data_IF_259775805103
#
_entry.id   IF_259775805103
#
_cell.length_a   1.000
_cell.length_b   1.000
_cell.length_c   1.000
_cell.angle_alpha   90.00
_cell.angle_beta   90.00
_cell.angle_gamma   90.00
#
_symmetry.space_group_name_H-M   'P 1'
#
loop_
_entity.id
_entity.type
_entity.pdbx_description
1 polymer ?
#
# COMPACT_ATOMS: atom_id res chain seq x y z
N UNK A 1 13.15 34.28 -28.30
CA UNK A 1 13.46 32.87 -27.56
C UNK A 1 14.46 32.15 -28.26
N UNK A 2 15.41 32.30 -27.96
CA UNK A 2 16.89 31.31 -28.75
C UNK A 2 16.53 29.73 -28.67
N UNK A 3 16.31 28.67 -29.67
CA UNK A 3 16.08 27.47 -30.15
C UNK A 3 16.71 26.49 -29.06
N UNK A 4 17.93 27.03 -28.57
CA UNK A 4 18.55 26.00 -27.44
C UNK A 4 18.33 26.54 -26.15
N UNK A 5 17.46 27.53 -25.67
CA UNK A 5 16.79 27.39 -24.06
C UNK A 5 15.85 26.66 -24.34
N UNK A 6 14.76 26.65 -25.20
CA UNK A 6 13.71 25.32 -25.72
C UNK A 6 13.95 23.91 -25.13
N UNK A 7 15.17 23.72 -25.60
CA UNK A 7 15.57 22.29 -25.52
C UNK A 7 16.28 21.96 -24.15
N UNK A 8 16.58 23.15 -23.25
CA UNK A 8 17.05 23.12 -21.78
C UNK A 8 15.94 22.97 -20.72
N UNK A 9 14.95 23.71 -21.43
CA UNK A 9 13.57 23.56 -20.36
C UNK A 9 12.95 22.12 -21.11
N UNK A 10 13.01 21.84 -21.97
CA UNK A 10 12.18 20.34 -22.23
C UNK A 10 12.64 19.51 -21.49
N UNK A 11 14.77 19.40 -21.45
CA UNK A 11 15.41 18.50 -20.57
C UNK A 11 14.97 18.39 -18.78
N UNK A 12 14.92 19.55 -18.31
CA UNK A 12 14.57 20.21 -17.47
C UNK A 12 13.72 19.30 -16.76
N UNK A 13 12.13 19.36 -17.48
CA UNK A 13 10.63 18.88 -17.45
C UNK A 13 10.72 17.35 -17.37
N UNK A 14 11.76 16.98 -17.86
CA UNK A 14 11.82 15.07 -18.16
C UNK A 14 12.16 14.61 -16.37
N UNK A 15 12.73 15.68 -15.47
CA UNK A 15 13.41 15.23 -14.38
C UNK A 15 12.90 15.16 -13.41
N UNK A 16 11.72 15.45 -13.36
CA UNK A 16 10.79 15.68 -12.29
C UNK A 16 10.32 14.20 -11.86
N UNK A 17 9.86 13.14 -12.58
CA UNK A 17 9.10 12.29 -12.48
C UNK A 17 9.51 10.92 -11.45
N UNK A 18 10.73 11.57 -11.11
CA UNK A 18 11.36 10.19 -9.89
C UNK A 18 10.87 10.39 -8.65
N UNK A 19 10.60 11.04 -8.36
CA UNK A 19 10.56 11.81 -6.28
C UNK A 19 9.29 11.75 -5.86
N UNK A 20 8.11 11.22 -6.13
CA UNK A 20 6.57 10.94 -5.96
C UNK A 20 6.42 9.16 -5.50
N UNK A 21 7.86 8.69 -6.14
CA UNK A 21 7.47 6.77 -6.32
C UNK A 21 7.45 5.59 -5.22
N UNK A 22 8.21 6.18 -4.29
CA UNK A 22 8.53 5.80 -2.66
C UNK A 22 6.93 5.43 -2.06
N UNK A 23 5.96 6.93 -1.61
CA UNK A 23 4.89 6.93 -1.57
C UNK A 23 3.59 6.47 -2.25
N UNK A 24 3.65 6.02 -3.32
CA UNK A 24 3.01 5.90 -4.40
C UNK A 24 3.12 4.07 -4.35
N UNK A 25 4.40 3.43 -4.07
CA UNK A 25 4.74 1.75 -3.44
C UNK A 25 4.12 1.84 -2.32
N UNK A 26 3.61 2.76 -1.05
CA UNK A 26 3.38 2.69 -0.03
C UNK A 26 1.74 2.32 -0.18
N UNK A 27 1.09 3.14 -1.02
CA UNK A 27 -0.25 2.66 -1.21
C UNK A 27 -0.60 1.91 -2.77
N UNK A 28 0.24 1.27 -3.44
CA UNK A 28 0.24 0.35 -3.94
C UNK A 28 0.44 -1.07 -3.19
N UNK A 29 1.40 -0.90 -2.50
CA UNK A 29 1.62 -2.36 -1.37
C UNK A 29 0.24 -2.22 -0.58
N UNK A 30 -0.45 -1.11 0.10
CA UNK A 30 -1.45 -1.29 1.33
C UNK A 30 -2.60 -1.50 0.10
N UNK A 31 -2.88 -1.62 -1.64
CA UNK A 31 -3.96 -1.97 -1.88
C UNK A 31 -4.04 -3.41 -2.30
N UNK A 32 -2.25 -4.35 -2.66
CA UNK A 32 -2.13 -5.13 -2.80
C UNK A 32 -2.17 -6.10 -1.33
N UNK A 33 -2.40 -5.63 -0.25
CA UNK A 33 -2.36 -6.10 0.76
C UNK A 33 -4.12 -6.37 1.67
N UNK A 34 -4.83 -5.30 0.89
CA UNK A 34 -6.09 -5.73 0.87
C UNK A 34 -6.47 -6.41 -0.43
N UNK A 35 -6.42 -6.93 -1.37
CA UNK A 35 -6.58 -8.42 -2.92
C UNK A 35 -5.90 -9.10 -2.09
N UNK A 36 -4.76 -9.35 -1.08
CA UNK A 36 -4.46 -10.64 -0.18
C UNK A 36 -5.51 -11.41 0.44
N UNK A 37 -6.16 -10.13 1.39
CA UNK A 37 -7.00 -10.22 2.37
C UNK A 37 -8.23 -10.86 2.29
N UNK A 38 -8.62 -9.98 1.65
CA UNK A 38 -9.85 -10.48 0.26
C UNK A 38 -9.80 -11.99 -0.24
N UNK A 39 -8.65 -12.17 -1.12
CA UNK A 39 -8.74 -13.63 -1.56
C UNK A 39 -8.32 -14.68 -0.21
N UNK A 40 -7.92 -14.61 0.59
CA UNK A 40 -7.49 -15.02 1.73
C UNK A 40 -8.85 -15.16 2.03
N UNK A 41 -10.10 -14.84 2.60
CA UNK A 41 -11.24 -14.69 2.83
C UNK A 41 -11.97 -15.58 2.06
N UNK A 42 -11.72 -15.16 0.98
CA UNK A 42 -12.16 -16.28 -0.44
C UNK A 42 -11.78 -17.42 -0.49
N UNK A 43 -10.41 -18.00 0.04
CA UNK A 43 -9.96 -19.22 0.38
C UNK A 43 -10.20 -19.90 1.26
N UNK A 44 -10.35 -19.64 2.64
CA UNK A 44 -11.15 -20.27 3.31
C UNK A 44 -12.60 -19.94 3.81
N UNK A 45 -13.08 -19.78 2.68
CA UNK A 45 -14.39 -19.98 2.69
C UNK A 45 -15.24 -21.18 2.20
N UNK A 46 -16.01 -21.46 2.81
CA UNK A 46 -16.74 -22.88 2.42
C UNK A 46 -18.11 -22.84 1.53
N UNK A 47 -18.92 -21.77 1.36
CA UNK A 47 -19.62 -21.30 0.74
C UNK A 47 -19.23 -21.03 -0.40
N UNK A 48 -19.76 -21.44 -1.86
CA UNK A 48 -19.22 -20.74 -3.14
C UNK A 48 -19.64 -19.50 -3.67
N UNK A 49 -21.03 -18.92 -3.35
CA UNK A 49 -21.11 -17.77 -3.37
C UNK A 49 -20.38 -16.37 -2.57
N UNK A 50 -20.13 -16.81 -1.48
CA UNK A 50 -19.55 -15.87 -0.67
C UNK A 50 -17.75 -15.57 -1.09
N UNK A 51 -17.59 -17.34 -1.26
CA UNK A 51 -16.24 -17.10 -1.67
C UNK A 51 -15.73 -16.21 -2.91
N UNK A 52 -17.21 -16.14 -4.12
CA UNK A 52 -17.14 -15.59 -5.07
C UNK A 52 -16.89 -13.97 -5.32
N UNK A 53 -17.67 -13.91 -4.07
CA UNK A 53 -18.10 -12.13 -3.56
C UNK A 53 -17.08 -11.55 -2.77
N UNK A 54 -16.22 -12.64 -2.34
CA UNK A 54 -14.80 -11.89 -2.23
C UNK A 54 -13.54 -12.00 -3.18
N UNK A 55 -13.76 -12.87 -3.85
CA UNK A 55 -13.10 -12.98 -5.20
C UNK A 55 -13.27 -11.59 -5.92
N UNK A 56 -14.69 -11.21 -6.42
CA UNK A 56 -14.53 -10.08 -6.98
C UNK A 56 -14.14 -8.56 -5.94
N UNK A 57 -14.66 -8.58 -5.04
CA UNK A 57 -13.99 -7.41 -4.62
C UNK A 57 -12.61 -7.17 -4.33
N UNK A 58 -11.77 -8.82 -4.66
CA UNK A 58 -10.35 -8.34 -5.00
C UNK A 58 -9.93 -7.88 -6.21
N UNK A 59 -11.15 -8.58 -7.29
CA UNK A 59 -10.69 -8.15 -8.85
C UNK A 59 -11.03 -6.39 -9.10
N UNK A 60 -12.33 -6.37 -7.92
CA UNK A 60 -12.16 -4.70 -7.68
C UNK A 60 -11.31 -3.94 -7.36
N UNK A 61 -10.97 -4.19 -6.31
CA UNK A 61 -9.28 -3.65 -5.64
C UNK A 61 -8.58 -3.34 -6.88
N UNK A 62 -8.01 -4.97 -7.60
CA UNK A 62 -7.12 -4.52 -8.18
C UNK A 62 -7.55 -3.84 -9.35
N UNK A 63 -8.49 -3.60 -10.04
CA UNK A 63 -8.61 -2.71 -10.98
C UNK A 63 -8.90 -0.96 -10.72
N UNK A 64 -9.16 -0.81 -9.15
CA UNK A 64 -8.97 0.87 -8.51
C UNK A 64 -7.24 0.75 -8.41
N UNK A 65 -6.69 -0.01 -8.35
CA UNK A 65 -4.83 -0.15 -8.18
C UNK A 65 -4.42 -0.07 -9.07
N UNK A 66 -4.77 0.37 -9.95
CA UNK A 66 -4.08 0.54 -11.45
C UNK A 66 -3.02 2.01 -11.54
N UNK A 67 -3.73 2.87 -11.06
CA UNK A 67 -2.96 4.37 -11.12
C UNK A 67 -1.73 4.51 -9.78
N UNK A 68 -1.87 3.45 -9.09
CA UNK A 68 -0.81 3.64 -7.71
C UNK A 68 0.20 2.71 -7.93
N UNK A 69 0.03 1.59 -8.74
CA UNK A 69 1.17 0.87 -9.59
C UNK A 69 1.76 1.27 -10.41
N UNK A 70 1.14 2.34 -11.21
CA UNK A 70 1.66 3.05 -12.67
C UNK A 70 2.39 3.89 -11.82
N UNK A 71 2.23 4.74 -10.78
CA UNK A 71 2.47 5.74 -9.91
C UNK A 71 3.84 5.23 -9.11
N UNK A 72 3.86 4.21 -9.00
CA UNK A 72 4.81 3.14 -7.84
C UNK A 72 5.77 2.65 -9.11
N UNK A 73 5.41 2.97 -10.06
CA UNK A 73 6.34 2.33 -11.73
C UNK A 73 7.41 0.45 -11.18
N UNK A 74 6.74 -0.03 -10.78
CA UNK A 74 6.91 -1.68 -10.32
C UNK A 74 6.28 -2.68 -11.12
N UNK A 75 7.40 -2.67 -12.41
CA UNK A 75 6.42 -3.42 -13.35
C UNK A 75 6.35 -4.96 -13.15
N UNK A 76 7.10 -5.51 -12.46
CA UNK A 76 6.96 -6.76 -11.95
C UNK A 76 5.74 -7.09 -11.01
N UNK A 77 5.52 -6.34 -10.29
CA UNK A 77 4.34 -6.19 -8.82
C UNK A 77 3.37 -5.53 -10.17
N UNK A 78 3.05 -5.09 -11.24
CA UNK A 78 1.97 -4.87 -12.53
C UNK A 78 1.94 -5.93 -13.09
N UNK A 79 2.49 -6.97 -12.99
CA UNK A 79 2.44 -8.15 -13.92
C UNK A 79 2.04 -9.54 -13.30
N UNK A 80 2.70 -9.34 -12.13
CA UNK A 80 2.04 -9.88 -11.23
C UNK A 80 0.66 -9.97 -11.05
N UNK A 81 -0.02 -8.87 -10.79
CA UNK A 81 -1.19 -8.20 -10.58
C UNK A 81 -2.28 -8.61 -11.52
N UNK A 82 -1.45 -8.90 -12.74
CA UNK A 82 -2.05 -8.92 -14.00
C UNK A 82 -2.51 -10.56 -14.16
N UNK A 83 -1.69 -11.63 -13.57
CA UNK A 83 -1.83 -12.71 -13.68
C UNK A 83 -2.67 -13.05 -12.60
N UNK A 84 -2.65 -12.27 -11.40
CA UNK A 84 -3.33 -12.66 -9.92
C UNK A 84 -5.03 -12.42 -10.74
N UNK A 85 -5.32 -11.23 -11.33
CA UNK A 85 -6.38 -10.99 -12.14
C UNK A 85 -7.25 -11.94 -13.12
N UNK A 86 -6.28 -12.73 -13.73
CA UNK A 86 -6.34 -13.30 -14.64
C UNK A 86 -6.96 -14.71 -13.87
N UNK A 87 -5.62 -15.20 -12.66
CA UNK A 87 -6.29 -16.22 -11.99
C UNK A 87 -7.66 -16.05 -11.26
N UNK A 88 -7.84 -14.94 -10.69
CA UNK A 88 -9.17 -14.88 -10.23
C UNK A 88 -10.40 -14.61 -11.06
N UNK A 89 -10.69 -14.33 -12.14
CA UNK A 89 -11.44 -14.47 -12.97
C UNK A 89 -11.67 -15.68 -13.93
N UNK A 90 -11.07 -16.60 -13.59
CA UNK A 90 -11.03 -18.05 -13.60
C UNK A 90 -11.56 -18.38 -12.47
N UNK A 91 -11.26 -18.27 -11.42
CA UNK A 91 -11.81 -19.16 -9.99
C UNK A 91 -13.59 -18.67 -9.94
N UNK A 92 -13.56 -17.41 -10.03
CA UNK A 92 -14.97 -16.99 -10.44
C UNK A 92 -15.88 -18.57 -11.35
N UNK A 93 -15.10 -18.64 -12.42
CA UNK A 93 -15.98 -19.28 -13.50
C UNK A 93 -16.28 -20.76 -12.95
N UNK A 94 -15.25 -21.24 -12.28
CA UNK A 94 -15.59 -22.53 -11.27
C UNK A 94 -16.74 -22.77 -11.06
N UNK A 95 -16.95 -24.02 -11.04
CA UNK A 95 -18.67 -24.49 -10.53
C UNK A 95 -18.46 -25.37 -9.12
N UNK A 96 -17.09 -25.39 -8.49
CA UNK A 96 -16.69 -26.41 -7.44
C UNK A 96 -15.66 -25.90 -6.66
N UNK A 97 -15.80 -25.54 -5.52
CA UNK A 97 -15.02 -25.12 -4.40
C UNK A 97 -13.37 -25.33 -4.21
N UNK A 98 -13.26 -26.95 -4.77
CA UNK A 98 -12.33 -27.82 -4.64
C UNK A 98 -11.44 -27.23 -5.78
N UNK A 99 -12.20 -27.00 -7.17
CA UNK A 99 -11.78 -26.15 -8.39
C UNK A 99 -11.05 -24.40 -7.71
N UNK A 100 -11.96 -23.89 -7.47
CA UNK A 100 -11.71 -22.78 -6.98
C UNK A 100 -10.70 -22.10 -5.88
N UNK A 101 -10.52 -23.03 -5.41
CA UNK A 101 -9.09 -23.78 -3.79
C UNK A 101 -7.82 -23.51 -4.83
N UNK A 102 -7.74 -24.67 -5.76
CA UNK A 102 -6.53 -24.93 -6.27
C UNK A 102 -6.14 -23.37 -6.91
N UNK A 103 -7.20 -22.64 -7.53
CA UNK A 103 -6.93 -21.25 -8.69
C UNK A 103 -6.33 -20.23 -7.32
N UNK A 104 -7.47 -19.81 -6.44
CA UNK A 104 -6.75 -19.19 -5.20
C UNK A 104 -5.30 -19.55 -4.47
N UNK A 105 -5.29 -20.81 -4.07
CA UNK A 105 -3.83 -21.13 -3.64
C UNK A 105 -2.59 -20.56 -4.54
N UNK A 106 -2.72 -20.96 -6.18
CA UNK A 106 -1.91 -20.15 -6.90
C UNK A 106 -1.94 -18.45 -6.89
N UNK A 107 -3.17 -17.99 -6.72
CA UNK A 107 -3.58 -16.01 -6.48
C UNK A 107 -2.51 -15.92 -5.24
N UNK A 108 -3.08 -16.51 -3.88
CA UNK A 108 -2.08 -16.26 -3.05
C UNK A 108 -0.56 -16.19 -3.52
N UNK A 109 0.00 -17.16 -3.95
CA UNK A 109 1.56 -16.94 -4.01
C UNK A 109 1.82 -15.77 -4.92
N UNK A 110 1.38 -15.95 -5.83
CA UNK A 110 1.19 -14.45 -7.12
C UNK A 110 1.09 -12.90 -5.90
N UNK A 111 0.31 -13.16 -5.58
CA UNK A 111 -0.13 -11.73 -4.53
C UNK A 111 1.28 -11.61 -3.80
N UNK A 112 1.88 -12.45 -3.25
CA UNK A 112 2.57 -12.61 -2.12
C UNK A 112 3.93 -11.95 -2.77
N UNK A 113 4.27 -12.63 -4.43
CA UNK A 113 5.34 -12.43 -4.79
C UNK A 113 5.40 -10.46 -5.22
N UNK A 114 4.19 -10.23 -5.84
CA UNK A 114 3.90 -8.73 -5.95
C UNK A 114 3.95 -7.82 -4.73
N UNK A 115 3.65 -8.10 -3.75
CA UNK A 115 3.93 -7.38 -2.68
C UNK A 115 5.57 -7.31 -2.33
N UNK A 116 6.47 -8.58 -2.43
CA UNK A 116 7.42 -8.63 -2.14
C UNK A 116 8.06 -7.75 -3.50
N UNK A 117 8.05 -7.87 -4.43
CA UNK A 117 8.50 -7.32 -5.71
C UNK A 117 8.18 -5.69 -5.27
N UNK A 118 6.89 -4.95 -4.41
CA UNK A 118 7.18 -3.69 -4.60
C UNK A 118 7.85 -3.19 -3.06
N UNK A 119 8.24 -4.73 -2.21
CA UNK A 119 9.31 -4.14 -1.15
C UNK A 119 10.67 -3.92 -1.68
N UNK A 120 10.92 -4.78 -2.10
CA UNK A 120 12.26 -4.90 -3.10
C UNK A 120 12.85 -3.19 -4.00
N UNK A 121 11.79 -2.97 -4.95
CA UNK A 121 11.50 -2.23 -5.80
C UNK A 121 11.87 -0.77 -4.93
N UNK A 122 11.00 -0.55 -3.66
CA UNK A 122 11.56 0.34 -2.49
C UNK A 122 12.61 0.38 -2.42
N UNK A 123 13.27 -0.87 -1.68
CA UNK A 123 14.73 -0.85 -0.95
C UNK A 123 15.77 -0.46 -2.05
N UNK A 124 15.54 -1.24 -3.28
CA UNK A 124 16.60 -1.02 -4.43
C UNK A 124 16.61 0.38 -5.10
N UNK A 125 15.75 1.64 -4.90
CA UNK A 125 15.81 2.59 -4.85
C UNK A 125 16.27 3.66 -3.95
N UNK A 126 16.45 3.22 -2.10
CA UNK A 126 16.72 4.07 -1.92
C UNK A 126 18.06 3.93 -1.41
N UNK A 127 18.91 2.76 -1.69
CA UNK A 127 20.04 2.08 -1.73
C UNK A 127 21.31 2.13 -2.75
N UNK A 128 20.33 2.45 -4.23
CA UNK A 128 20.68 3.18 -5.28
C UNK A 128 20.87 5.06 -5.02
N UNK A 129 20.52 5.07 -4.29
CA UNK A 129 20.88 6.81 -3.62
C UNK A 129 22.24 7.43 -2.98
N UNK A 130 22.07 5.49 -2.42
CA UNK A 130 23.51 6.13 -1.61
C UNK A 130 24.81 5.38 -2.16
N UNK A 131 25.14 4.96 -3.20
CA UNK A 131 26.18 4.06 -3.25
C UNK A 131 27.07 4.60 -4.95
N UNK A 132 26.81 6.08 -5.01
CA UNK A 132 28.10 6.61 -5.96
C UNK A 132 28.80 8.34 -5.18
N UNK A 133 29.40 7.99 -4.03
CA UNK A 133 30.95 8.25 -3.70
C UNK A 133 31.80 7.31 -3.21
N UNK A 134 32.54 7.01 -3.91
CA UNK A 134 34.35 6.76 -3.09
C UNK A 134 35.13 7.37 -4.80
N UNK A 135 35.19 8.42 -5.00
CA UNK A 135 37.00 8.83 -4.94
C UNK A 135 36.84 10.36 -5.00
N UNK A 136 37.84 10.59 -3.70
CA UNK A 136 38.13 11.91 -3.42
C UNK A 136 38.20 12.98 -4.07
N UNK A 137 37.93 14.59 -3.51
CA UNK A 137 38.56 15.23 -3.37
C UNK A 137 37.99 16.22 -2.36
N UNK A 138 38.50 16.95 -1.53
CA UNK A 138 37.60 17.67 -0.26
C UNK A 138 37.65 19.13 -1.47
N UNK A 139 35.78 19.90 -1.36
CA UNK A 139 35.18 20.45 -1.19
C UNK A 139 34.33 20.41 -0.57
N UNK A 140 34.12 21.30 0.82
CA UNK A 140 32.66 21.82 1.68
C UNK A 140 32.00 22.11 0.53
N UNK A 141 30.36 21.98 0.62
CA UNK A 141 29.45 22.42 -0.34
C UNK A 141 28.13 21.40 0.41
N UNK A 142 26.92 21.98 0.67
CA UNK A 142 25.93 21.73 1.31
C UNK A 142 25.60 20.85 1.02
N UNK A 143 25.50 19.42 2.14
CA UNK A 143 23.87 18.46 2.30
C UNK A 143 22.68 19.13 0.95
N UNK A 144 22.56 18.86 0.28
CA UNK A 144 21.48 19.10 -0.65
C UNK A 144 20.68 17.80 -0.66
N UNK A 145 19.91 17.60 0.39
CA UNK A 145 18.74 16.86 0.65
C UNK A 145 17.64 17.30 0.12
N UNK A 146 17.57 17.12 -0.91
CA UNK A 146 16.53 17.58 -1.73
C UNK A 146 15.23 17.37 -1.09
N UNK A 147 14.82 18.70 -0.94
CA UNK A 147 13.63 18.84 0.31
C UNK A 147 12.37 18.57 -0.13
N UNK A 148 11.53 17.39 0.46
CA UNK A 148 10.30 17.85 -0.03
C UNK A 148 9.63 18.86 -0.35
N UNK A 149 9.10 19.88 -1.63
CA UNK A 149 8.47 20.93 -1.12
C UNK A 149 7.66 21.45 -0.35
N UNK A 150 8.18 22.55 0.97
CA UNK A 150 7.99 23.00 2.02
C UNK A 150 7.07 22.63 2.61
N UNK A 151 5.36 22.24 1.52
CA UNK A 151 3.87 22.28 2.49
C UNK A 151 3.79 20.78 2.20
N UNK A 152 4.20 20.39 1.75
CA UNK A 152 3.81 18.29 1.58
C UNK A 152 4.93 18.05 2.79
N UNK A 153 5.81 18.09 3.14
CA UNK A 153 6.91 17.40 4.68
C UNK A 153 5.83 18.07 5.76
N UNK A 154 5.53 19.48 6.34
CA UNK A 154 4.77 20.49 7.11
C UNK A 154 2.98 19.53 7.38
N UNK A 155 2.70 19.15 5.73
CA UNK A 155 1.24 18.61 6.46
C UNK A 155 1.55 17.45 6.28
N UNK A 156 2.29 16.34 6.40
CA UNK A 156 2.63 15.10 7.11
C UNK A 156 2.70 15.20 8.29
N UNK A 157 3.44 16.26 8.66
CA UNK A 157 4.08 16.21 10.65
C UNK A 157 3.56 16.45 11.03
N UNK A 158 2.75 17.67 10.23
CA UNK A 158 0.78 17.93 11.60
C UNK A 158 -0.23 16.91 11.92
N UNK A 159 0.03 15.76 10.19
CA UNK A 159 -0.63 14.49 10.54
C UNK A 159 -0.15 13.79 11.44
N UNK A 160 1.11 13.77 11.86
CA UNK A 160 2.06 12.49 12.62
C UNK A 160 1.16 13.35 13.74
N UNK A 161 1.52 14.54 13.73
CA UNK A 161 1.46 15.03 15.30
C UNK A 161 -0.07 15.02 15.96
N UNK A 162 -1.43 14.92 14.79
CA UNK A 162 -2.50 14.69 15.06
C UNK A 162 -2.72 12.96 15.26
N UNK A 163 -2.14 12.40 14.82
CA UNK A 163 -2.07 10.73 14.88
C UNK A 163 -1.71 10.11 16.16
N UNK A 164 -0.96 11.22 17.02
CA UNK A 164 -0.11 10.75 18.70
C UNK A 164 -1.68 10.81 19.65
N UNK A 165 -2.24 11.89 19.40
CA UNK A 165 -3.69 11.67 20.17
C UNK A 165 -4.30 10.26 19.83
N UNK A 166 -4.54 10.27 18.61
CA UNK A 166 -5.13 9.27 17.89
C UNK A 166 -4.69 8.02 18.77
N UNK A 167 -3.63 7.98 18.51
CA UNK A 167 -2.51 6.41 19.10
C UNK A 167 -2.99 6.17 20.49
N UNK A 168 -2.79 7.43 21.17
CA UNK A 168 -3.05 7.59 22.78
C UNK A 168 -4.51 6.97 23.09
N UNK A 169 -5.74 7.43 22.59
CA UNK A 169 -7.08 7.09 22.51
C UNK A 169 -7.07 5.92 22.14
N UNK A 170 -6.44 5.17 20.84
CA UNK A 170 -6.25 3.92 20.63
C UNK A 170 -6.28 3.15 21.92
N UNK A 171 -5.21 3.22 22.55
CA UNK A 171 -4.39 2.14 23.69
C UNK A 171 -5.14 2.60 24.87
N UNK A 172 -5.61 3.99 24.69
CA UNK A 172 -6.76 3.33 26.41
C UNK A 172 -8.31 3.18 25.71
N UNK A 173 -8.79 2.31 24.53
CA UNK A 173 -9.42 1.54 24.69
C UNK A 173 -9.52 0.44 24.74
N UNK A 174 -7.80 0.23 24.24
CA UNK A 174 -7.30 -1.22 24.38
C UNK A 174 -7.43 -1.50 25.59
N UNK A 175 -6.90 -0.57 26.67
CA UNK A 175 -6.51 -1.18 28.23
C UNK A 175 -7.47 -1.12 28.50
N UNK A 176 -8.99 -0.58 28.49
CA UNK A 176 -9.75 -0.01 29.00
C UNK A 176 -11.60 -0.90 29.13
N UNK A 177 -11.18 -1.17 27.38
CA UNK A 177 -12.38 -2.01 26.97
C UNK A 177 -12.38 -3.17 26.89
N UNK A 178 -13.06 -3.92 27.14
CA UNK A 178 -13.23 -5.43 26.70
C UNK A 178 -12.49 -5.79 25.36
N UNK A 179 -11.85 -7.05 25.48
CA UNK A 179 -11.33 -7.25 24.42
C UNK A 179 -11.83 -7.79 22.70
N UNK A 180 -13.12 -8.18 22.99
CA UNK A 180 -13.71 -8.35 21.64
C UNK A 180 -13.79 -7.05 21.22
N UNK A 181 -14.55 -6.01 22.36
CA UNK A 181 -14.74 -4.88 21.78
C UNK A 181 -14.09 -4.08 21.09
N UNK A 182 -12.81 -4.38 21.92
CA UNK A 182 -11.66 -2.89 21.70
C UNK A 182 -11.29 -3.77 20.08
N UNK A 183 -11.29 -5.54 19.76
CA UNK A 183 -10.93 -5.99 18.61
C UNK A 183 -11.61 -5.51 17.62
N UNK A 184 -12.88 -5.48 17.64
CA UNK A 184 -14.15 -4.96 16.88
C UNK A 184 -14.24 -3.33 16.23
N UNK A 185 -13.73 -2.61 17.32
CA UNK A 185 -13.50 -0.85 17.00
C UNK A 185 -12.44 -0.98 16.24
N UNK A 186 -10.93 -1.76 16.59
CA UNK A 186 -9.82 -1.21 15.55
C UNK A 186 -10.17 -1.86 14.38
N UNK A 187 -10.94 -2.71 14.33
CA UNK A 187 -10.55 -3.73 12.76
C UNK A 187 -11.83 -3.09 11.90
N UNK A 188 -12.86 -2.16 12.71
CA UNK A 188 -13.51 -1.24 11.42
C UNK A 188 -12.65 -0.29 11.52
N UNK A 189 -11.82 0.58 12.05
CA UNK A 189 -11.06 1.68 11.65
C UNK A 189 -10.06 1.23 10.74
N UNK A 190 -9.42 0.43 10.87
CA UNK A 190 -8.57 -0.57 9.68
C UNK A 190 -9.41 -0.70 8.60
N UNK A 191 -10.48 -1.72 8.35
CA UNK A 191 -11.09 -1.98 7.27
C UNK A 191 -11.94 -0.82 6.58
N UNK A 192 -12.22 0.50 7.32
CA UNK A 192 -12.34 1.55 6.20
C UNK A 192 -11.16 2.35 6.03
N UNK A 193 -10.09 2.21 6.46
CA UNK A 193 -9.04 2.89 6.55
C UNK A 193 -8.57 2.35 4.96
N UNK A 194 -8.37 0.51 4.86
CA UNK A 194 -8.29 0.24 3.68
C UNK A 194 -9.12 0.33 2.32
N UNK A 195 -10.41 0.65 2.67
CA UNK A 195 -11.65 1.11 1.76
C UNK A 195 -11.08 2.70 1.01
N UNK A 196 -10.93 3.29 2.03
CA UNK A 196 -11.14 4.70 1.70
C UNK A 196 -9.20 4.38 0.66
N UNK A 197 -8.16 3.98 1.29
CA UNK A 197 -7.21 4.17 0.38
C UNK A 197 -7.40 3.52 -1.39
N UNK A 198 -8.41 2.73 -1.51
CA UNK A 198 -8.84 2.03 -2.72
C UNK A 198 -9.23 3.28 -3.47
N UNK A 199 -9.57 4.29 -3.05
CA UNK A 199 -10.13 5.91 -4.06
C UNK A 199 -9.46 6.31 -4.72
N UNK A 200 -9.57 6.70 -5.83
CA UNK A 200 -8.55 7.40 -6.68
C UNK A 200 -9.15 9.21 -6.66
N UNK A 201 -10.31 9.49 -5.68
CA UNK A 201 -10.35 10.66 -5.42
C UNK A 201 -10.03 11.44 -4.24
N UNK A 202 -9.08 11.23 -3.48
CA UNK A 202 -8.53 11.27 -2.33
C UNK A 202 -6.79 12.44 -2.41
N UNK A 203 -7.11 13.90 -1.80
CA UNK A 203 -5.96 14.23 -1.76
C UNK A 203 -4.69 13.49 -1.39
N UNK A 204 -3.44 13.85 -1.40
CA UNK A 204 -2.41 13.31 -0.81
C UNK A 204 -2.19 13.08 0.98
N UNK A 205 -2.86 14.20 1.25
CA UNK A 205 -2.50 13.95 2.72
C UNK A 205 -3.81 13.44 3.61
N UNK A 206 -5.08 12.87 2.84
CA UNK A 206 -5.93 11.93 3.07
C UNK A 206 -5.15 11.00 2.96
N UNK A 207 -4.94 10.39 1.89
CA UNK A 207 -4.38 9.09 1.49
C UNK A 207 -3.28 8.52 2.81
N UNK A 208 -1.71 10.20 2.79
CA UNK A 208 -1.44 9.43 3.74
C UNK A 208 -1.74 9.30 5.08
N UNK A 209 -2.68 10.15 5.66
CA UNK A 209 -3.59 10.17 7.21
C UNK A 209 -4.26 8.44 7.21
N UNK A 210 -4.75 8.16 6.33
CA UNK A 210 -5.64 6.47 6.28
C UNK A 210 -4.65 5.64 6.34
N UNK A 211 -3.42 5.87 5.69
CA UNK A 211 -2.45 4.76 5.52
C UNK A 211 -1.66 4.58 6.77
N UNK A 212 -1.52 5.67 7.71
CA UNK A 212 -0.63 5.80 8.76
C UNK A 212 -1.53 5.74 9.67
N UNK A 213 -2.98 5.98 9.52
CA UNK A 213 -4.17 5.22 10.95
C UNK A 213 -4.23 3.91 10.64
N UNK A 214 -3.99 3.64 9.28
CA UNK A 214 -4.37 2.05 9.28
C UNK A 214 -3.20 1.25 9.67
N UNK A 215 -1.98 2.07 9.40
CA UNK A 215 -0.71 1.24 10.23
C UNK A 215 -0.41 1.00 11.55
N UNK A 216 -1.17 2.07 12.47
CA UNK A 216 -1.13 2.23 13.66
C UNK A 216 -2.42 1.21 14.30
N UNK A 217 -3.51 1.50 13.72
CA UNK A 217 -4.38 0.72 14.16
C UNK A 217 -4.38 -1.26 14.04
N UNK A 218 -3.57 -1.37 12.71
CA UNK A 218 -3.03 -2.50 12.70
C UNK A 218 -2.24 -3.22 13.48
N UNK A 219 -0.89 -2.41 14.19
CA UNK A 219 -0.12 -3.04 14.91
C UNK A 219 -1.08 -2.98 16.33
N UNK A 220 -2.12 -2.18 16.83
CA UNK A 220 -3.15 -2.46 17.90
C UNK A 220 -3.86 -3.48 17.99
N UNK A 221 -4.00 -4.13 16.32
CA UNK A 221 -4.87 -5.68 16.50
C UNK A 221 -4.13 -6.76 16.63
N UNK A 222 -2.67 -6.21 16.30
CA UNK A 222 -1.45 -7.56 16.51
C UNK A 222 -1.41 -7.49 18.11
N UNK A 223 -1.66 -6.31 18.63
CA UNK A 223 -1.59 -6.49 20.10
C UNK A 223 -2.80 -6.79 20.67
N UNK A 224 -3.96 -7.18 20.11
CA UNK A 224 -5.22 -7.34 21.35
C UNK A 224 -5.11 -8.82 20.74
N UNK A 225 -4.97 -9.05 19.59
CA UNK A 225 -4.69 -10.68 19.29
C UNK A 225 -6.83 -11.38 18.85
N UNK A 226 -6.41 -12.45 19.06
CA UNK A 226 -7.73 -13.33 19.05
C UNK A 226 -8.75 -13.09 19.90
N UNK A 227 -8.79 -12.53 20.91
CA UNK A 227 -9.28 -12.74 22.13
C UNK A 227 -9.90 -13.83 22.76
N UNK A 228 -8.96 -15.43 22.29
CA UNK A 228 -9.51 -16.30 22.52
C UNK A 228 -9.27 -16.78 24.16
N UNK A 229 -8.27 -16.21 25.03
CA UNK A 229 -8.53 -16.42 26.19
C UNK A 229 -9.68 -15.21 27.04
N UNK A 230 -10.09 -15.37 27.94
CA UNK A 230 -11.34 -14.86 28.68
C UNK A 230 -10.67 -14.13 29.55
#
# INVERSE_FOLDING_TARGET
MKLPQLFSYILLLCLFSAFGKTQACEYAGSNISFILKETEKAFENTDLQITRFHIYKALDAISKSDQQLTDCSCTQATESLDEVALLLKNATKTTTLASTRILLKKTLVQITAALSAIRDHDLHKNISGSEEFQNGTSKIGEDDKLAEPPNGKLLKEKIDIALTKYKLSLQNVINTVNCKEARRFALNIYENCEQQLLRADLSEGKKYYNLKTKEITGDALLLIGDCSNP
#
